data_IF_823631747118
#
_entry.id   IF_823631747118
#
_cell.length_a   1.000
_cell.length_b   1.000
_cell.length_c   1.000
_cell.angle_alpha   90.00
_cell.angle_beta   90.00
_cell.angle_gamma   90.00
#
_symmetry.space_group_name_H-M   'P 1'
#
loop_
_entity.id
_entity.type
_entity.pdbx_description
1 polymer ?
#
# COMPACT_ATOMS: atom_id res chain seq x y z
N UNK A 1 21.80 -22.51 -3.34
CA UNK A 1 22.26 -21.12 -3.23
C UNK A 1 21.29 -20.41 -4.07
N UNK A 2 21.08 -21.08 -5.41
CA UNK A 2 20.25 -20.27 -6.81
C UNK A 2 18.99 -19.74 -6.17
N UNK A 3 17.83 -20.84 -6.08
CA UNK A 3 16.58 -20.21 -5.27
C UNK A 3 16.82 -19.16 -3.65
N UNK A 4 17.86 -19.18 -2.94
CA UNK A 4 17.92 -18.24 -2.12
C UNK A 4 18.47 -16.92 -2.72
N UNK A 5 19.40 -16.47 -3.39
CA UNK A 5 20.03 -15.58 -3.87
C UNK A 5 18.73 -15.07 -5.09
N UNK A 6 18.20 -15.46 -5.86
CA UNK A 6 17.22 -15.27 -6.98
C UNK A 6 16.35 -13.82 -6.63
N UNK A 7 15.37 -13.90 -5.40
CA UNK A 7 14.41 -12.64 -4.99
C UNK A 7 15.68 -11.37 -4.95
N UNK A 8 16.93 -11.62 -4.31
CA UNK A 8 18.02 -10.70 -3.92
C UNK A 8 18.35 -10.35 -5.59
N UNK A 9 19.07 -10.92 -6.38
CA UNK A 9 19.19 -10.77 -7.31
C UNK A 9 18.41 -9.53 -8.52
N UNK A 10 16.63 -10.14 -8.45
CA UNK A 10 15.72 -9.85 -9.24
C UNK A 10 15.57 -8.27 -8.25
N UNK A 11 15.45 -8.20 -7.16
CA UNK A 11 15.48 -6.49 -6.56
C UNK A 11 16.68 -5.53 -7.48
N UNK A 12 17.70 -6.57 -7.23
CA UNK A 12 19.30 -5.57 -7.69
C UNK A 12 18.84 -5.17 -9.14
N UNK A 13 18.96 -5.88 -10.07
CA UNK A 13 18.26 -5.56 -11.35
C UNK A 13 17.39 -4.92 -11.68
N UNK A 14 16.50 -5.05 -10.74
CA UNK A 14 15.32 -3.89 -10.47
C UNK A 14 15.51 -2.55 -10.28
N UNK A 15 16.56 -2.31 -9.67
CA UNK A 15 17.00 -1.04 -9.11
C UNK A 15 17.98 -0.25 -10.75
N UNK A 16 18.24 -1.24 -10.91
CA UNK A 16 19.05 -0.74 -12.99
C UNK A 16 17.98 -0.52 -13.64
N UNK A 17 16.81 -1.12 -13.84
CA UNK A 17 15.64 -0.77 -14.92
C UNK A 17 14.75 -0.18 -14.41
N UNK A 18 15.17 0.20 -13.05
CA UNK A 18 14.05 1.63 -12.64
C UNK A 18 14.68 2.87 -12.83
N UNK A 19 16.25 2.52 -12.79
CA UNK A 19 17.26 4.08 -13.17
C UNK A 19 16.80 4.15 -15.05
N UNK A 20 16.75 3.06 -15.21
CA UNK A 20 16.68 3.19 -16.80
C UNK A 20 15.40 3.52 -17.52
N UNK A 21 14.34 3.25 -16.65
CA UNK A 21 13.09 3.62 -16.80
C UNK A 21 12.89 5.39 -16.68
N UNK A 22 13.71 6.11 -15.67
CA UNK A 22 13.00 7.22 -15.34
C UNK A 22 13.67 8.39 -16.42
N UNK A 23 15.03 7.96 -17.11
CA UNK A 23 15.45 8.23 -18.80
C UNK A 23 14.36 8.60 -19.52
N UNK A 24 13.27 7.64 -19.31
CA UNK A 24 12.51 7.85 -20.56
C UNK A 24 10.65 8.49 -19.65
N UNK A 25 11.15 9.06 -18.74
CA UNK A 25 9.90 9.87 -18.56
C UNK A 25 10.26 11.43 -19.03
N UNK A 26 9.66 11.40 -20.18
CA UNK A 26 9.69 13.37 -20.87
C UNK A 26 8.64 13.97 -20.93
N UNK A 27 7.95 15.03 -20.67
CA UNK A 27 7.23 16.22 -20.49
C UNK A 27 7.75 17.08 -21.77
N UNK A 28 7.62 17.10 -23.58
CA UNK A 28 7.70 17.61 -24.18
C UNK A 28 7.07 18.57 -24.88
N UNK A 29 6.26 19.47 -23.75
CA UNK A 29 5.47 20.49 -23.81
C UNK A 29 4.88 21.03 -22.85
N UNK A 30 5.13 22.98 -22.28
CA UNK A 30 5.03 22.83 -20.96
C UNK A 30 2.93 23.48 -20.84
N UNK A 31 2.85 23.35 -22.11
CA UNK A 31 1.31 23.16 -22.36
C UNK A 31 0.12 21.92 -21.44
N UNK A 32 1.59 20.88 -21.12
CA UNK A 32 1.07 19.52 -20.49
C UNK A 32 -0.07 19.84 -19.62
N UNK A 33 -0.89 18.93 -19.80
CA UNK A 33 -2.22 18.60 -18.62
C UNK A 33 -1.82 17.25 -17.90
N UNK A 34 -2.63 17.20 -16.93
CA UNK A 34 -2.72 16.10 -16.34
C UNK A 34 -2.54 14.73 -16.57
N UNK A 35 -3.53 14.56 -17.65
CA UNK A 35 -3.25 12.56 -18.68
C UNK A 35 -1.91 12.83 -19.12
N UNK A 36 -1.37 13.81 -19.72
CA UNK A 36 -0.04 13.67 -20.27
C UNK A 36 0.88 13.45 -19.27
N UNK A 37 1.34 14.05 -18.08
CA UNK A 37 1.78 13.73 -17.57
C UNK A 37 1.79 12.48 -16.46
N UNK A 38 0.65 12.15 -16.22
CA UNK A 38 -0.33 11.01 -15.62
C UNK A 38 0.99 9.60 -16.67
N UNK A 39 0.75 9.83 -17.95
CA UNK A 39 1.04 9.39 -18.84
C UNK A 39 3.04 8.80 -19.01
N UNK A 40 3.41 9.90 -19.18
CA UNK A 40 4.85 9.67 -18.71
C UNK A 40 5.05 9.28 -17.56
N UNK A 41 4.73 9.48 -16.61
CA UNK A 41 5.12 8.39 -15.13
C UNK A 41 4.87 6.90 -15.52
N UNK A 42 3.52 6.63 -16.10
CA UNK A 42 3.06 5.30 -16.39
C UNK A 42 3.91 4.71 -17.26
N UNK A 43 4.60 5.28 -18.21
CA UNK A 43 5.54 5.30 -19.37
C UNK A 43 6.98 4.48 -18.28
N UNK A 44 7.18 5.46 -17.89
CA UNK A 44 8.63 5.24 -16.86
C UNK A 44 8.34 3.74 -16.16
N UNK A 45 7.28 4.07 -15.20
CA UNK A 45 6.99 2.59 -14.89
C UNK A 45 6.52 1.21 -15.75
N UNK A 46 5.75 1.18 -16.17
CA UNK A 46 5.74 -0.13 -17.81
C UNK A 46 7.34 -0.55 -18.32
N UNK A 47 8.30 0.61 -18.53
CA UNK A 47 9.22 0.13 -19.05
C UNK A 47 10.14 -0.88 -17.83
N UNK A 48 10.62 -0.39 -16.58
CA UNK A 48 10.89 -0.62 -15.11
C UNK A 48 10.32 -2.25 -15.18
N UNK A 49 8.60 -2.34 -15.23
CA UNK A 49 8.17 -3.93 -15.64
C UNK A 49 8.53 -4.62 -16.32
N UNK A 50 8.66 -4.47 -17.81
CA UNK A 50 8.69 -5.04 -18.86
C UNK A 50 10.39 -5.56 -18.88
N UNK A 51 11.11 -4.93 -18.56
CA UNK A 51 12.90 -4.69 -18.19
C UNK A 51 12.90 -5.65 -17.26
N UNK A 52 12.29 -5.82 -16.28
CA UNK A 52 12.61 -6.57 -14.84
C UNK A 52 11.81 -8.00 -14.78
N UNK A 53 10.62 -8.16 -16.12
CA UNK A 53 10.55 -9.15 -16.79
C UNK A 53 11.65 -9.73 -17.63
N UNK A 54 11.78 -9.49 -18.08
CA UNK A 54 13.18 -9.72 -19.47
C UNK A 54 14.31 -10.87 -18.36
N UNK A 55 14.84 -9.06 -17.57
CA UNK A 55 15.63 -9.64 -16.54
C UNK A 55 15.61 -10.81 -15.87
N UNK A 56 14.84 -10.96 -15.45
CA UNK A 56 13.95 -11.95 -14.25
C UNK A 56 14.26 -13.60 -15.20
N UNK A 57 13.87 -13.52 -16.53
CA UNK A 57 13.77 -14.49 -17.72
C UNK A 57 15.51 -14.95 -17.46
N UNK A 58 16.48 -13.93 -18.13
CA UNK A 58 17.67 -14.47 -18.12
C UNK A 58 18.53 -14.92 -16.69
N UNK A 59 17.82 -14.04 -15.19
CA UNK A 59 18.60 -14.50 -14.06
C UNK A 59 18.09 -16.22 -13.58
N UNK A 60 16.91 -16.13 -14.17
CA UNK A 60 16.10 -17.47 -13.66
C UNK A 60 16.91 -18.91 -14.48
N UNK A 61 16.90 -18.42 -15.92
CA UNK A 61 17.75 -19.35 -16.34
C UNK A 61 19.01 -19.64 -15.93
N UNK A 62 19.55 -18.90 -15.65
CA UNK A 62 21.43 -18.84 -15.40
C UNK A 62 21.53 -19.07 -13.59
N UNK A 63 20.15 -19.49 -12.74
CA UNK A 63 20.72 -19.51 -11.59
C UNK A 63 19.69 -20.25 -11.39
N UNK A 64 19.42 -21.29 -11.67
CA UNK A 64 18.32 -22.32 -11.28
C UNK A 64 18.29 -23.77 -12.15
N UNK A 65 18.32 -24.78 -12.06
CA UNK A 65 18.35 -25.76 -13.24
C UNK A 65 17.61 -25.83 -13.24
N UNK A 66 17.30 -26.82 -14.68
CA UNK A 66 15.84 -27.10 -15.37
C UNK A 66 15.02 -27.45 -14.69
N UNK A 67 14.97 -28.60 -13.50
CA UNK A 67 14.08 -29.31 -12.32
C UNK A 67 14.28 -28.43 -11.03
N UNK A 68 13.61 -28.30 -10.16
CA UNK A 68 14.00 -28.18 -8.80
C UNK A 68 12.68 -28.67 -8.05
N UNK A 69 13.20 -29.83 -6.92
CA UNK A 69 12.52 -30.83 -6.07
C UNK A 69 12.31 -29.63 -4.81
N UNK A 70 10.88 -30.06 -5.27
CA UNK A 70 10.55 -28.88 -3.76
C UNK A 70 8.90 -28.84 -2.98
N UNK A 71 9.24 -29.22 -1.70
CA UNK A 71 7.89 -29.41 -0.88
C UNK A 71 7.03 -28.46 -0.88
N UNK A 72 6.11 -29.47 -1.15
CA UNK A 72 4.03 -28.50 -1.33
C UNK A 72 3.65 -28.58 0.16
N UNK A 73 3.63 -27.94 1.36
CA UNK A 73 3.62 -28.24 2.47
C UNK A 73 1.57 -28.37 2.25
N UNK A 74 1.56 -29.14 3.27
CA UNK A 74 0.13 -30.01 3.44
C UNK A 74 -0.17 -30.65 2.02
N UNK A 75 0.23 -31.09 1.55
CA UNK A 75 0.19 -32.20 -0.20
C UNK A 75 1.00 -33.49 -0.06
N UNK A 76 0.94 -34.00 1.08
CA UNK A 76 1.89 -35.04 1.03
C UNK A 76 0.84 -35.78 0.81
N UNK A 77 1.11 -37.15 0.16
CA UNK A 77 0.19 -37.94 -0.27
C UNK A 77 1.02 -39.68 0.86
N UNK A 78 -0.03 -40.53 0.64
CA UNK A 78 0.50 -41.85 1.27
C UNK A 78 1.83 -42.40 -0.01
N UNK A 79 1.35 -42.31 -1.43
CA UNK A 79 2.79 -42.74 -1.65
C UNK A 79 4.09 -41.39 -1.75
N UNK A 80 3.69 -40.15 -1.39
CA UNK A 80 4.68 -39.55 -1.47
C UNK A 80 4.25 -38.43 0.23
N UNK A 81 4.87 -39.12 1.49
CA UNK A 81 4.61 -38.18 2.61
C UNK A 81 5.37 -37.14 2.29
N UNK A 82 6.00 -36.74 2.12
CA UNK A 82 6.93 -35.38 2.21
C UNK A 82 6.11 -34.35 1.28
N UNK A 83 5.54 -34.58 0.49
CA UNK A 83 4.93 -33.48 -0.49
C UNK A 83 5.51 -33.08 -1.37
N UNK A 84 6.67 -33.94 -2.17
CA UNK A 84 7.67 -33.42 -3.17
C UNK A 84 7.15 -33.22 -4.18
N UNK A 85 7.06 -32.13 -5.04
CA UNK A 85 6.95 -31.97 -6.48
C UNK A 85 8.43 -31.53 -7.26
N UNK A 86 8.26 -31.73 -8.54
CA UNK A 86 9.09 -31.13 -9.84
C UNK A 86 8.47 -29.75 -10.05
N UNK A 87 9.39 -28.94 -9.45
CA UNK A 87 9.41 -28.05 -10.56
C UNK A 87 10.21 -26.95 -11.30
N UNK A 88 9.89 -26.78 -12.73
CA UNK A 88 10.30 -26.59 -13.26
C UNK A 88 11.06 -24.83 -13.30
N UNK A 89 11.94 -24.49 -13.44
CA UNK A 89 12.38 -23.15 -13.79
C UNK A 89 11.93 -22.28 -14.44
N UNK A 90 10.93 -23.01 -15.32
CA UNK A 90 9.85 -22.10 -16.20
C UNK A 90 8.53 -21.56 -15.45
N UNK A 91 8.50 -22.40 -14.50
CA UNK A 91 7.23 -22.43 -13.05
C UNK A 91 7.66 -21.36 -12.19
N UNK A 92 8.34 -21.30 -11.83
CA UNK A 92 9.23 -20.26 -11.03
C UNK A 92 9.21 -19.17 -11.69
N UNK A 93 9.45 -18.75 -13.03
CA UNK A 93 9.35 -17.56 -13.89
C UNK A 93 7.79 -17.33 -14.17
N UNK A 94 7.13 -17.94 -14.50
CA UNK A 94 5.47 -18.09 -14.14
C UNK A 94 4.97 -16.95 -12.67
N UNK A 95 5.44 -17.55 -11.85
CA UNK A 95 5.24 -16.80 -10.61
C UNK A 95 5.83 -15.45 -10.42
N UNK A 96 6.83 -15.31 -10.97
CA UNK A 96 7.33 -13.89 -11.11
C UNK A 96 6.66 -13.07 -11.70
N UNK A 97 6.00 -13.59 -12.97
CA UNK A 97 5.26 -13.03 -13.91
C UNK A 97 4.13 -12.76 -13.48
N UNK A 98 3.18 -13.12 -12.69
CA UNK A 98 2.42 -13.08 -11.73
C UNK A 98 2.06 -12.03 -11.32
N UNK A 99 3.36 -11.71 -10.19
CA UNK A 99 3.73 -10.76 -9.37
C UNK A 99 3.86 -9.47 -9.85
N UNK A 100 4.69 -9.59 -10.95
CA UNK A 100 4.53 -8.14 -11.65
C UNK A 100 3.81 -7.91 -12.55
N UNK A 101 2.68 -8.60 -12.74
CA UNK A 101 0.96 -8.82 -13.17
C UNK A 101 0.11 -7.96 -12.11
N UNK A 102 0.31 -8.12 -11.13
CA UNK A 102 -0.13 -7.87 -9.73
C UNK A 102 -0.06 -6.27 -9.58
N UNK A 103 1.43 -6.06 -9.57
CA UNK A 103 1.75 -4.60 -9.38
C UNK A 103 1.39 -3.67 -10.15
N UNK A 104 1.23 -4.07 -11.39
CA UNK A 104 0.64 -3.40 -12.61
C UNK A 104 -0.71 -3.50 -12.40
N UNK A 105 -1.38 -3.96 -12.59
CA UNK A 105 -2.83 -4.15 -11.67
C UNK A 105 -3.39 -3.34 -10.85
N UNK A 106 -2.74 -3.44 -9.40
CA UNK A 106 -3.27 -2.44 -8.70
C UNK A 106 -2.57 -1.25 -8.72
N UNK A 107 -2.08 -0.92 -9.59
CA UNK A 107 -1.45 0.73 -10.02
C UNK A 107 -2.76 0.71 -10.99
N UNK A 108 -2.98 0.41 -11.95
CA UNK A 108 -4.09 0.27 -12.90
C UNK A 108 -5.57 0.55 -12.23
N UNK A 109 -6.05 -0.10 -11.16
CA UNK A 109 -7.22 -0.40 -9.95
C UNK A 109 -6.79 0.91 -9.13
N UNK A 110 -5.90 1.37 -8.75
CA UNK A 110 -5.84 2.54 -8.21
C UNK A 110 -6.29 4.22 -8.77
N UNK A 111 -5.56 4.27 -10.14
CA UNK A 111 -5.57 5.07 -10.99
C UNK A 111 -6.86 5.43 -11.42
N UNK A 112 -7.77 4.14 -11.83
CA UNK A 112 -9.16 4.44 -11.78
C UNK A 112 -10.01 4.95 -10.69
N UNK A 113 -9.93 4.59 -9.36
CA UNK A 113 -10.79 5.01 -8.36
C UNK A 113 -9.93 6.37 -7.81
N UNK A 114 -9.06 6.68 -8.50
CA UNK A 114 -8.42 8.09 -7.46
C UNK A 114 -7.80 8.84 -8.86
N UNK A 115 -8.36 8.93 -9.85
CA UNK A 115 -7.74 9.68 -10.87
C UNK A 115 -8.72 10.09 -11.37
N UNK A 116 -8.01 11.62 -11.89
CA UNK A 116 -8.93 12.73 -12.29
C UNK A 116 -9.62 12.33 -13.74
N UNK A 117 -11.48 12.82 -13.40
CA UNK A 117 -11.86 12.88 -14.79
C UNK A 117 -12.71 10.77 -14.79
N UNK A 118 -12.57 10.27 -13.95
CA UNK A 118 -12.91 8.99 -13.98
C UNK A 118 -14.45 8.51 -13.11
N UNK A 119 -15.20 8.08 -13.62
CA UNK A 119 -16.30 7.84 -12.99
C UNK A 119 -16.31 7.84 -11.71
N UNK A 120 -15.60 7.02 -11.13
CA UNK A 120 -15.57 7.04 -9.76
C UNK A 120 -15.65 8.64 -8.62
N UNK A 121 -14.63 9.47 -9.58
CA UNK A 121 -14.48 10.55 -9.35
C UNK A 121 -15.75 12.03 -9.45
N UNK A 122 -16.42 11.47 -10.59
CA UNK A 122 -17.39 12.31 -11.00
C UNK A 122 -19.03 12.16 -10.49
N UNK A 123 -18.61 10.85 -9.92
CA UNK A 123 -20.21 10.80 -9.04
C UNK A 123 -19.88 11.32 -8.15
N UNK A 124 -18.51 11.31 -7.17
CA UNK A 124 -18.56 12.31 -5.86
C UNK A 124 -18.96 13.66 -6.11
N UNK A 125 -18.43 14.10 -7.04
CA UNK A 125 -18.69 15.41 -7.31
C UNK A 125 -19.90 16.03 -7.37
N UNK A 126 -20.76 15.11 -8.52
CA UNK A 126 -22.13 15.09 -8.72
C UNK A 126 -22.90 14.88 -7.45
N UNK A 127 -22.59 14.35 -6.64
CA UNK A 127 -23.57 13.79 -5.41
C UNK A 127 -22.78 15.63 -4.43
N UNK A 128 -22.07 15.91 -4.51
CA UNK A 128 -21.15 16.83 -4.18
C UNK A 128 -22.22 18.38 -4.08
N UNK A 129 -23.01 18.17 -5.05
CA UNK A 129 -24.10 19.26 -5.49
C UNK A 129 -25.15 19.16 -4.41
N UNK A 130 -25.74 17.71 -3.76
CA UNK A 130 -26.49 18.32 -2.88
C UNK A 130 -25.76 17.99 -1.14
N UNK A 131 -24.72 18.63 -0.74
CA UNK A 131 -23.91 18.69 0.05
C UNK A 131 -23.39 17.93 0.98
N UNK A 132 -22.61 18.46 2.16
CA UNK A 132 -21.09 17.42 2.21
C UNK A 132 -21.41 15.94 3.13
N UNK A 133 -22.78 15.78 3.35
CA UNK A 133 -23.47 14.62 3.98
C UNK A 133 -23.30 13.36 2.69
N UNK A 134 -23.85 13.60 1.54
CA UNK A 134 -23.38 12.67 0.19
C UNK A 134 -22.67 12.95 -0.35
N UNK A 135 -21.57 14.00 -0.15
CA UNK A 135 -20.22 14.07 -0.08
C UNK A 135 -19.38 12.70 0.15
N UNK A 136 -19.95 12.91 1.72
CA UNK A 136 -19.18 11.30 2.66
C UNK A 136 -19.62 10.47 2.06
N UNK A 137 -20.84 10.21 1.82
CA UNK A 137 -21.52 9.03 1.49
C UNK A 137 -20.77 8.38 0.42
N UNK A 138 -20.73 9.52 -0.66
CA UNK A 138 -20.25 8.65 -1.73
C UNK A 138 -18.97 8.23 -1.93
N UNK A 139 -17.52 9.01 -1.46
CA UNK A 139 -16.59 8.63 -0.95
C UNK A 139 -16.05 7.75 -0.45
N UNK A 140 -17.18 7.58 0.94
CA UNK A 140 -16.86 6.02 1.93
C UNK A 140 -17.35 5.03 1.03
N UNK A 141 -18.74 4.81 0.33
CA UNK A 141 -19.22 4.13 -0.83
C UNK A 141 -18.13 3.74 -2.29
N UNK A 142 -17.07 4.19 -2.66
CA UNK A 142 -16.13 4.75 -3.90
C UNK A 142 -14.97 3.93 -2.91
N UNK A 143 -14.63 4.04 -2.12
CA UNK A 143 -13.68 3.45 -1.34
C UNK A 143 -14.04 2.18 -1.00
N UNK A 144 -15.34 1.59 0.01
CA UNK A 144 -15.76 0.17 0.04
C UNK A 144 -15.48 -0.56 -1.23
N UNK A 145 -16.35 -0.40 -2.39
CA UNK A 145 -16.19 -0.79 -3.64
C UNK A 145 -15.08 -1.24 -4.09
N UNK A 146 -13.85 -0.52 -4.00
CA UNK A 146 -12.45 -0.41 -4.97
C UNK A 146 -11.75 -1.76 -4.33
N UNK A 147 -12.14 -2.14 -3.18
CA UNK A 147 -11.69 -3.18 -2.64
C UNK A 147 -11.66 -4.42 -3.36
N UNK A 148 -12.90 -4.34 -3.54
CA UNK A 148 -13.35 -5.34 -4.79
C UNK A 148 -12.80 -6.24 -5.94
N UNK A 149 -11.66 -5.23 -6.97
CA UNK A 149 -11.18 -5.87 -7.82
C UNK A 149 -9.71 -6.46 -7.49
N UNK A 150 -8.87 -5.42 -5.95
CA UNK A 150 -7.74 -5.92 -5.80
C UNK A 150 -7.68 -7.30 -4.80
N UNK A 151 -8.76 -7.77 -4.14
CA UNK A 151 -8.84 -8.48 -3.40
C UNK A 151 -8.97 -9.54 -4.31
N UNK A 152 -9.96 -10.05 -5.53
CA UNK A 152 -10.05 -10.92 -6.28
C UNK A 152 -8.83 -10.74 -6.85
N UNK A 153 -7.76 -10.05 -7.61
CA UNK A 153 -6.78 -9.91 -7.72
C UNK A 153 -5.63 -10.84 -6.85
N UNK A 154 -5.66 -10.38 -5.39
CA UNK A 154 -4.81 -11.17 -4.73
C UNK A 154 -5.19 -12.25 -4.70
N UNK A 155 -6.79 -12.81 -4.28
CA UNK A 155 -6.85 -14.64 -4.43
C UNK A 155 -6.34 -15.63 -5.81
N UNK A 156 -6.70 -14.87 -7.01
CA UNK A 156 -6.46 -15.59 -7.86
C UNK A 156 -4.55 -15.34 -7.97
N UNK A 157 -4.00 -14.31 -7.82
CA UNK A 157 -2.35 -14.04 -7.77
C UNK A 157 -1.85 -15.39 -6.81
N UNK A 158 -2.58 -15.36 -5.73
CA UNK A 158 -2.04 -16.49 -5.11
C UNK A 158 -2.20 -17.94 -4.97
N UNK A 159 -3.38 -18.35 -5.48
CA UNK A 159 -3.58 -19.22 -6.55
C UNK A 159 -2.42 -19.74 -7.57
N UNK A 160 -2.56 -19.45 -8.26
CA UNK A 160 -1.26 -18.80 -9.43
C UNK A 160 -0.40 -19.51 -9.39
N UNK A 161 0.18 -18.20 -8.30
CA UNK A 161 2.09 -18.17 -7.76
C UNK A 161 2.14 -19.45 -7.09
N UNK A 162 0.92 -20.02 -6.17
CA UNK A 162 0.96 -21.20 -5.17
C UNK A 162 0.99 -22.68 -6.34
N UNK A 163 0.21 -22.49 -7.52
CA UNK A 163 0.14 -23.49 -8.90
C UNK A 163 1.69 -23.58 -9.02
N UNK A 164 2.39 -22.45 -9.35
CA UNK A 164 3.54 -22.89 -10.09
C UNK A 164 4.42 -23.01 -9.26
N UNK A 165 4.97 -22.97 -7.95
CA UNK A 165 5.95 -23.02 -7.09
C UNK A 165 5.87 -22.79 -5.56
N UNK A 166 5.01 -23.49 -5.19
CA UNK A 166 3.89 -23.34 -4.09
C UNK A 166 3.95 -22.13 -3.41
N UNK A 167 4.08 -22.00 -2.02
CA UNK A 167 4.87 -20.76 -1.26
C UNK A 167 5.83 -20.32 -1.31
N UNK A 168 6.86 -20.71 -1.62
CA UNK A 168 7.86 -20.40 -2.74
C UNK A 168 7.80 -19.49 -3.58
N UNK A 169 6.48 -19.74 -4.56
CA UNK A 169 5.94 -19.28 -5.70
C UNK A 169 5.29 -17.99 -5.42
N UNK A 170 4.56 -18.35 -3.91
CA UNK A 170 3.87 -17.06 -3.81
C UNK A 170 5.10 -15.61 -2.90
N UNK A 171 6.22 -16.43 -2.52
CA UNK A 171 6.69 -15.23 -2.03
C UNK A 171 7.84 -14.94 -2.79
N UNK A 172 7.77 -15.39 -4.18
CA UNK A 172 9.18 -15.02 -5.31
C UNK A 172 8.24 -13.98 -5.80
N UNK A 173 6.78 -14.06 -6.15
CA UNK A 173 5.89 -13.44 -6.81
C UNK A 173 5.71 -11.71 -5.79
N UNK A 174 6.00 -11.58 -4.54
CA UNK A 174 6.15 -11.22 -3.80
C UNK A 174 7.29 -9.78 -3.73
N UNK A 175 8.46 -10.99 -3.99
CA UNK A 175 9.51 -10.25 -4.01
C UNK A 175 9.72 -9.07 -5.65
N UNK A 176 9.18 -10.00 -6.39
CA UNK A 176 9.23 -9.74 -8.06
C UNK A 176 8.40 -8.20 -8.03
N UNK A 177 7.08 -8.58 -7.69
CA UNK A 177 5.99 -6.85 -7.52
C UNK A 177 7.10 -6.41 -7.04
N UNK A 178 8.14 -6.07 -5.69
CA UNK A 178 8.71 -5.42 -5.28
C UNK A 178 10.41 -4.61 -6.08
N UNK A 179 10.29 -5.90 -7.03
CA UNK A 179 11.11 -5.58 -7.85
C UNK A 179 11.62 -3.83 -8.33
N UNK A 180 10.19 -3.12 -8.74
CA UNK A 180 9.85 -2.01 -9.33
C UNK A 180 10.06 -1.05 -7.88
N UNK A 181 9.74 -1.44 -7.35
CA UNK A 181 9.92 -0.76 -5.88
C UNK A 181 10.60 0.43 -6.00
N UNK A 182 12.04 1.02 -6.49
CA UNK A 182 12.21 1.72 -6.89
C UNK A 182 11.72 3.19 -7.61
N UNK A 183 11.47 2.91 -8.48
CA UNK A 183 10.33 3.24 -9.47
C UNK A 183 8.88 4.15 -8.66
N UNK A 184 8.68 2.98 -8.33
CA UNK A 184 7.41 3.61 -8.03
C UNK A 184 7.49 4.40 -6.37
N UNK A 185 8.73 4.41 -5.58
CA UNK A 185 8.75 5.17 -4.62
C UNK A 185 9.08 6.65 -5.01
N UNK A 186 9.92 6.82 -6.67
CA UNK A 186 10.20 7.67 -7.16
C UNK A 186 8.75 8.79 -8.02
N UNK A 187 8.18 7.72 -8.56
CA UNK A 187 6.52 8.35 -8.71
C UNK A 187 5.52 8.59 -7.15
N UNK A 188 5.65 7.92 -6.10
CA UNK A 188 5.21 8.21 -5.23
C UNK A 188 5.97 10.07 -4.52
N UNK A 189 7.23 9.83 -4.33
CA UNK A 189 7.73 10.83 -4.25
C UNK A 189 7.78 12.49 -4.70
N UNK A 190 6.95 11.55 -5.69
CA UNK A 190 6.67 13.20 -6.33
C UNK A 190 5.50 13.93 -6.33
N UNK A 191 4.71 13.48 -6.02
CA UNK A 191 3.65 13.96 -5.30
C UNK A 191 3.77 15.43 -4.29
N UNK A 192 4.43 14.56 -3.09
CA UNK A 192 4.73 15.77 -2.21
C UNK A 192 5.61 16.67 -2.50
N UNK A 193 6.21 16.38 -3.45
CA UNK A 193 7.25 17.68 -4.35
C UNK A 193 6.11 18.24 -5.19
N UNK A 194 5.55 18.23 -5.41
CA UNK A 194 4.55 18.81 -6.73
C UNK A 194 3.99 20.01 -5.70
N UNK A 195 3.43 19.15 -4.36
CA UNK A 195 2.78 20.06 -3.86
C UNK A 195 3.28 21.48 -2.83
N UNK A 196 4.85 20.37 -2.51
CA UNK A 196 5.15 21.79 -1.56
C UNK A 196 5.80 22.77 -2.21
N UNK A 197 5.87 22.47 -3.80
CA UNK A 197 6.15 23.81 -4.99
C UNK A 197 4.86 24.46 -5.47
N UNK A 198 3.62 24.05 -5.21
CA UNK A 198 2.77 24.48 -5.29
C UNK A 198 2.49 25.65 -4.13
N UNK A 199 2.74 25.40 -2.80
CA UNK A 199 2.66 25.96 -1.33
C UNK A 199 4.06 26.94 -1.95
N UNK A 200 4.74 26.83 -1.81
CA UNK A 200 6.09 27.60 -2.57
C UNK A 200 5.76 28.62 -3.26
N UNK A 201 4.85 28.64 -4.44
CA UNK A 201 4.46 29.20 -5.48
C UNK A 201 3.48 30.17 -5.17
N UNK A 202 2.54 30.03 -4.13
CA UNK A 202 1.53 30.85 -3.84
C UNK A 202 2.19 31.00 -2.33
N UNK A 203 2.79 30.97 -1.44
CA UNK A 203 3.69 31.99 -0.76
C UNK A 203 4.26 32.71 -1.01
N UNK A 204 5.32 33.06 -2.18
CA UNK A 204 6.47 33.34 -2.53
C UNK A 204 5.66 34.56 -3.72
N UNK A 205 4.29 34.53 -3.58
CA UNK A 205 3.49 35.62 -4.70
C UNK A 205 3.67 35.33 -6.38
N UNK A 206 4.32 34.26 -6.58
CA UNK A 206 4.48 33.85 -7.77
C UNK A 206 3.00 34.05 -8.97
N UNK A 207 3.73 34.39 -10.15
CA UNK A 207 2.57 34.50 -11.74
C UNK A 207 1.50 33.20 -11.19
N UNK A 208 -0.04 33.68 -11.08
CA UNK A 208 -0.69 32.60 -11.60
C UNK A 208 -0.77 31.31 -12.52
N UNK A 209 0.20 31.34 -13.41
CA UNK A 209 1.09 30.41 -14.26
C UNK A 209 1.79 29.27 -13.68
N UNK A 210 2.32 30.08 -12.64
CA UNK A 210 2.57 28.59 -11.79
C UNK A 210 2.09 28.06 -11.16
N UNK A 211 1.25 28.74 -10.11
CA UNK A 211 0.42 28.13 -9.20
C UNK A 211 -0.79 26.86 -10.17
N UNK A 212 -1.06 27.09 -11.54
CA UNK A 212 -1.83 26.67 -12.57
C UNK A 212 -0.69 25.41 -12.95
N UNK A 213 0.52 25.53 -13.37
CA UNK A 213 1.14 24.20 -13.29
C UNK A 213 1.51 23.48 -12.07
N UNK A 214 1.53 24.15 -11.39
CA UNK A 214 2.13 23.16 -9.91
C UNK A 214 0.63 22.13 -9.63
N UNK A 215 -0.57 23.32 -9.58
CA UNK A 215 -1.67 22.24 -9.70
C UNK A 215 -2.15 21.01 -10.19
N UNK A 216 -1.63 21.12 -11.82
CA UNK A 216 -1.59 20.07 -12.58
C UNK A 216 -0.93 18.99 -11.97
N UNK A 217 0.52 19.54 -11.55
CA UNK A 217 1.27 18.55 -11.02
C UNK A 217 0.76 17.46 -9.68
N UNK A 218 0.44 18.04 -9.08
CA UNK A 218 0.00 17.98 -7.64
C UNK A 218 -1.49 17.03 -7.54
N UNK A 219 -2.12 17.41 -8.54
CA UNK A 219 -3.59 16.75 -8.81
C UNK A 219 -2.72 15.07 -9.50
N UNK A 220 -2.14 15.11 -10.33
CA UNK A 220 -1.15 13.65 -10.69
C UNK A 220 -0.57 13.20 -9.54
N UNK A 221 0.22 13.83 -8.60
CA UNK A 221 0.60 13.72 -7.34
C UNK A 221 -0.11 12.73 -6.59
N UNK A 222 -1.49 12.90 -6.40
CA UNK A 222 -2.45 12.60 -5.51
C UNK A 222 -2.81 11.10 -5.94
N UNK A 223 -3.15 11.34 -7.28
CA UNK A 223 -3.14 9.54 -7.65
C UNK A 223 -2.02 8.99 -8.06
N UNK A 224 -0.50 9.43 -7.62
CA UNK A 224 0.51 8.44 -7.67
C UNK A 224 1.16 8.27 -6.38
N UNK A 225 0.46 8.93 -5.53
CA UNK A 225 0.44 8.41 -3.87
C UNK A 225 -0.64 7.47 -3.89
N UNK A 226 -1.73 7.86 -3.86
CA UNK A 226 -2.46 6.08 -3.82
C UNK A 226 -1.84 5.37 -4.27
N UNK A 227 -1.60 5.14 -5.64
CA UNK A 227 -0.72 4.32 -6.41
C UNK A 227 0.58 3.35 -5.44
N UNK A 228 1.16 3.85 -4.83
CA UNK A 228 2.40 3.96 -3.85
C UNK A 228 1.89 3.06 -3.12
N UNK A 229 0.64 3.95 -2.56
CA UNK A 229 0.07 3.32 -1.22
C UNK A 229 -0.63 1.93 -1.14
N UNK A 230 -1.13 2.21 -2.54
CA UNK A 230 -1.75 0.65 -2.98
C UNK A 230 -1.23 -0.56 -3.43
N UNK A 231 -0.14 -0.15 -4.04
CA UNK A 231 1.25 -0.89 -4.51
C UNK A 231 2.12 -1.63 -2.76
N UNK A 232 2.05 -0.53 -1.80
CA UNK A 232 2.80 -0.80 -0.54
C UNK A 232 1.89 -2.12 0.10
N UNK A 233 0.68 -1.90 0.23
CA UNK A 233 -0.72 -2.49 0.84
C UNK A 233 -0.25 -4.28 0.06
N UNK A 234 -0.40 -3.89 -1.07
CA UNK A 234 -0.59 -5.45 -2.26
C UNK A 234 0.79 -6.26 -1.75
N UNK A 235 1.82 -5.38 -1.69
CA UNK A 235 3.30 -6.39 -1.44
C UNK A 235 3.25 -6.32 -0.11
N UNK A 236 2.71 -6.13 1.26
CA UNK A 236 2.46 -6.54 2.14
C UNK A 236 1.28 -7.59 2.33
N UNK A 237 0.53 -7.70 1.40
CA UNK A 237 -0.34 -8.53 1.37
C UNK A 237 0.15 -9.64 0.98
N UNK A 238 1.03 -9.92 -0.33
CA UNK A 238 1.44 -11.05 -0.29
C UNK A 238 3.15 -11.53 0.13
N UNK A 239 3.49 -10.66 0.86
CA UNK A 239 4.50 -11.13 1.95
C UNK A 239 4.02 -11.60 3.49
N UNK A 240 2.78 -11.04 3.80
CA UNK A 240 2.51 -11.86 4.71
C UNK A 240 1.80 -12.68 4.52
N UNK A 241 1.53 -14.03 3.69
CA UNK A 241 1.43 -14.98 3.16
C UNK A 241 2.39 -16.14 3.12
N UNK A 242 3.61 -15.05 2.30
CA UNK A 242 5.21 -15.91 2.19
C UNK A 242 5.56 -16.07 3.79
N UNK A 243 5.13 -15.19 4.61
CA UNK A 243 5.58 -15.12 6.40
C UNK A 243 4.49 -16.42 7.21
N UNK A 244 3.69 -16.57 6.52
CA UNK A 244 2.53 -17.68 6.68
C UNK A 244 3.29 -18.97 6.96
N UNK A 245 3.85 -19.56 5.95
CA UNK A 245 4.56 -20.61 5.25
C UNK A 245 5.38 -21.06 5.98
N UNK A 246 6.63 -19.47 6.49
CA UNK A 246 7.60 -19.86 6.82
C UNK A 246 7.25 -19.81 8.20
N UNK A 247 6.23 -19.33 9.06
CA UNK A 247 5.86 -19.10 10.37
C UNK A 247 5.27 -20.80 10.98
N UNK A 248 4.58 -21.78 9.97
CA UNK A 248 4.08 -22.84 10.08
C UNK A 248 5.37 -23.62 10.18
N UNK A 249 6.36 -23.52 9.31
CA UNK A 249 7.81 -24.76 8.95
C UNK A 249 8.22 -24.18 10.48
N UNK A 250 8.53 -22.90 11.11
CA UNK A 250 9.51 -22.76 12.03
C UNK A 250 9.08 -23.42 13.85
N UNK A 251 7.70 -23.14 13.78
CA UNK A 251 6.94 -23.55 14.85
C UNK A 251 6.62 -25.23 14.58
N UNK A 252 6.59 -25.62 13.44
CA UNK A 252 6.40 -26.83 13.89
C UNK A 252 4.84 -27.30 13.81
N UNK A 253 3.64 -26.57 13.32
CA UNK A 253 2.44 -26.62 13.57
C UNK A 253 2.14 -27.25 11.87
N UNK A 254 1.15 -28.31 11.94
CA UNK A 254 0.74 -29.12 11.10
C UNK A 254 -0.04 -27.87 9.29
N UNK A 255 -0.19 -27.02 10.83
CA UNK A 255 -1.49 -25.71 9.63
C UNK A 255 -1.87 -25.14 10.90
N UNK A 256 -2.89 -23.92 10.34
CA UNK A 256 -3.65 -23.65 11.22
C UNK A 256 -5.35 -23.73 10.82
N UNK A 257 -5.60 -24.29 12.06
CA UNK A 257 -6.85 -25.10 12.16
C UNK A 257 -8.13 -23.96 12.55
N UNK A 258 -8.88 -23.56 11.48
CA UNK A 258 -9.86 -22.54 11.69
C UNK A 258 -10.71 -23.25 12.88
N UNK A 259 -11.20 -24.75 12.79
CA UNK A 259 -12.11 -25.57 13.78
C UNK A 259 -11.79 -25.34 15.41
N UNK A 260 -10.34 -24.92 15.62
CA UNK A 260 -10.14 -24.95 16.85
C UNK A 260 -10.52 -23.55 17.62
N UNK A 261 -11.41 -23.74 18.12
CA UNK A 261 -12.26 -22.65 19.01
C UNK A 261 -11.15 -21.13 19.69
N UNK A 262 -10.10 -21.93 20.27
CA UNK A 262 -9.13 -21.13 20.35
C UNK A 262 -8.61 -19.98 19.20
N UNK A 263 -8.46 -20.93 17.55
CA UNK A 263 -7.87 -20.25 16.71
C UNK A 263 -8.95 -19.39 16.08
N UNK A 264 -9.87 -19.77 16.11
CA UNK A 264 -11.02 -18.50 15.90
C UNK A 264 -11.69 -17.19 16.29
N UNK A 265 -11.57 -17.93 17.65
CA UNK A 265 -11.54 -16.73 18.55
C UNK A 265 -10.35 -15.36 18.28
N UNK A 266 -9.15 -16.31 18.15
CA UNK A 266 -7.97 -14.95 17.78
C UNK A 266 -7.96 -14.98 16.51
N UNK A 267 -8.67 -15.60 15.24
CA UNK A 267 -8.76 -14.97 14.20
C UNK A 267 -9.76 -13.52 14.10
N UNK A 268 -10.81 -13.48 14.96
CA UNK A 268 -11.49 -12.32 15.02
C UNK A 268 -11.22 -11.20 15.94
N UNK A 269 -10.19 -11.42 16.69
CA UNK A 269 -9.04 -10.48 17.51
C UNK A 269 -8.04 -10.13 17.02
N UNK A 270 -7.78 -10.91 15.71
CA UNK A 270 -6.75 -9.96 14.61
C UNK A 270 -7.26 -9.01 13.65
N UNK A 271 -8.71 -9.53 13.88
CA UNK A 271 -9.74 -8.75 12.49
C UNK A 271 -9.73 -7.76 12.81
N UNK A 272 -10.23 -7.32 14.07
CA UNK A 272 -10.20 -5.90 14.75
C UNK A 272 -9.26 -5.31 14.83
N UNK A 273 -8.03 -5.77 15.22
CA UNK A 273 -7.32 -4.64 15.78
C UNK A 273 -6.54 -3.52 14.49
N UNK A 274 -6.63 -4.06 12.96
CA UNK A 274 -6.68 -2.65 11.85
C UNK A 274 -7.65 -1.83 12.10
N UNK A 275 -9.09 -2.15 12.70
CA UNK A 275 -10.38 -1.30 12.52
C UNK A 275 -10.05 -0.26 14.07
N UNK A 276 -9.23 -0.94 14.93
CA UNK A 276 -9.23 -0.04 16.24
C UNK A 276 -7.91 0.85 15.73
N UNK A 277 -7.15 0.20 15.12
CA UNK A 277 -5.47 1.18 14.80
C UNK A 277 -6.30 2.47 14.09
N UNK A 278 -6.84 2.35 12.68
CA UNK A 278 -7.51 3.40 12.68
C UNK A 278 -7.97 4.35 13.21
N UNK A 279 -9.41 3.72 13.76
CA UNK A 279 -9.90 4.75 15.13
C UNK A 279 -8.93 5.46 15.96
N UNK A 280 -8.58 4.56 16.43
CA UNK A 280 -7.11 5.46 17.46
C UNK A 280 -6.18 6.78 16.33
N UNK A 281 -5.79 6.17 15.27
CA UNK A 281 -5.18 7.44 14.40
C UNK A 281 -6.17 8.06 13.87
N UNK A 282 -7.69 8.36 13.88
CA UNK A 282 -8.21 9.10 13.37
C UNK A 282 -8.50 10.01 14.41
N UNK A 283 -8.43 9.72 15.60
CA UNK A 283 -9.32 10.01 17.00
C UNK A 283 -8.01 11.07 17.12
N UNK A 284 -6.44 10.66 16.73
CA UNK A 284 -5.28 11.04 17.20
C UNK A 284 -5.23 12.62 16.32
N UNK A 285 -5.21 12.23 15.28
CA UNK A 285 -5.80 13.71 14.16
C UNK A 285 -6.75 14.39 14.02
N UNK A 286 -7.69 14.09 14.69
CA UNK A 286 -9.10 15.12 14.55
C UNK A 286 -8.78 15.86 16.04
N UNK A 287 -8.01 15.41 17.24
CA UNK A 287 -8.06 15.78 18.36
C UNK A 287 -7.01 17.30 17.61
N UNK A 288 -5.80 17.31 17.45
CA UNK A 288 -4.41 17.87 16.51
C UNK A 288 -5.33 18.71 16.29
N UNK A 289 -5.89 18.60 14.68
CA UNK A 289 -6.52 19.34 14.13
C UNK A 289 -7.49 20.60 14.44
N UNK A 290 -8.23 20.08 15.67
CA UNK A 290 -9.24 20.94 16.37
C UNK A 290 -8.70 21.99 17.08
N UNK A 291 -7.32 21.83 17.97
CA UNK A 291 -6.25 22.46 18.36
C UNK A 291 -5.40 23.32 17.22
N UNK A 292 -5.01 22.88 16.53
CA UNK A 292 -4.64 23.72 15.31
C UNK A 292 -5.73 24.78 14.49
N UNK A 293 -6.61 24.63 14.66
CA UNK A 293 -8.24 25.23 13.93
C UNK A 293 -8.24 26.46 15.21
N UNK A 294 -8.21 26.43 16.56
CA UNK A 294 -7.96 27.24 17.12
C UNK A 294 -7.31 28.00 17.69
N UNK A 295 -5.74 27.81 17.20
CA UNK A 295 -4.59 28.64 16.84
C UNK A 295 -4.82 29.43 16.00
N UNK A 296 -4.73 28.66 14.72
CA UNK A 296 -5.05 29.75 13.62
C UNK A 296 -6.32 30.73 13.68
N UNK A 297 -7.60 30.50 14.32
CA UNK A 297 -8.34 31.48 14.87
C UNK A 297 -8.20 32.50 15.87
N UNK A 298 -7.14 32.12 16.86
CA UNK A 298 -6.17 32.84 17.50
C UNK A 298 -5.53 34.40 16.74
N UNK A 299 -5.09 33.40 15.81
CA UNK A 299 -4.63 34.44 15.33
C UNK A 299 -4.61 35.79 14.25
N UNK A 300 -5.77 34.67 14.03
CA UNK A 300 -6.69 36.13 13.28
C UNK A 300 -7.01 36.63 13.85
N UNK A 301 -7.70 36.44 14.87
CA UNK A 301 -8.61 37.79 15.74
C UNK A 301 -7.73 38.38 16.72
N UNK A 302 -6.91 38.14 17.16
CA UNK A 302 -6.10 38.55 17.92
C UNK A 302 -4.68 39.26 17.18
N UNK A 303 -4.36 38.95 16.63
CA UNK A 303 -2.51 39.60 15.60
C UNK A 303 -3.48 40.32 14.45
N UNK A 304 -3.33 42.16 15.25
CA UNK A 304 -3.72 43.00 14.50
C UNK A 304 -3.06 42.93 12.93
N UNK A 305 -3.53 43.17 11.68
CA UNK A 305 -2.94 43.89 10.39
C UNK A 305 -2.54 42.02 10.08
N UNK A 306 -2.66 40.76 10.29
CA UNK A 306 -2.83 40.16 9.98
C UNK A 306 -3.23 39.37 8.57
N UNK A 307 -4.75 39.47 8.53
CA UNK A 307 -5.67 39.61 7.49
C UNK A 307 -5.35 40.65 6.22
N UNK A 308 -5.05 41.65 6.54
CA UNK A 308 -4.26 42.71 5.68
C UNK A 308 -2.65 42.87 5.31
N UNK A 309 -2.23 41.06 5.50
CA UNK A 309 -1.20 40.64 5.09
C UNK A 309 0.24 41.83 5.56
N UNK A 310 -0.01 42.45 6.85
CA UNK A 310 0.87 43.61 7.38
C UNK A 310 1.82 42.91 8.15
N UNK A 311 1.18 41.58 9.55
CA UNK A 311 1.91 41.11 10.47
C UNK A 311 2.65 39.83 10.18
N UNK A 312 3.01 39.18 10.31
CA UNK A 312 3.87 37.89 10.29
C UNK A 312 3.03 36.90 11.33
N UNK A 313 2.83 35.46 10.46
CA UNK A 313 1.94 35.06 11.80
C UNK A 313 3.26 34.15 12.22
N UNK A 314 2.31 33.32 13.78
CA UNK A 314 3.23 32.78 14.70
C UNK A 314 3.02 31.24 14.08
N UNK A 315 4.42 31.03 13.28
CA UNK A 315 4.22 29.58 12.22
C UNK A 315 4.61 28.47 12.99
N UNK A 316 5.39 28.60 14.44
CA UNK A 316 5.70 28.30 15.68
C UNK A 316 4.87 27.10 16.18
N UNK A 317 3.83 28.03 16.23
CA UNK A 317 2.68 27.45 17.22
C UNK A 317 2.19 26.39 16.55
N UNK A 318 1.49 26.85 15.34
CA UNK A 318 1.41 25.54 14.46
C UNK A 318 1.86 24.14 14.57
N UNK A 319 3.43 24.51 14.22
CA UNK A 319 4.58 23.29 14.62
C UNK A 319 4.25 22.63 15.80
N UNK A 320 4.31 23.48 17.06
CA UNK A 320 4.58 23.16 18.24
C UNK A 320 3.30 21.92 18.43
N UNK A 321 2.15 22.46 18.19
CA UNK A 321 0.71 21.84 18.12
C UNK A 321 1.01 20.32 17.66
N UNK A 322 1.16 20.41 15.88
CA UNK A 322 1.20 19.13 15.45
C UNK A 322 2.57 18.11 16.12
N UNK A 323 3.71 18.64 16.33
CA UNK A 323 4.94 17.71 16.70
C UNK A 323 4.38 17.36 18.20
N UNK A 324 3.89 18.04 18.75
CA UNK A 324 3.86 17.09 20.41
C UNK A 324 2.73 16.71 20.06
N UNK A 325 1.33 16.72 19.44
CA UNK A 325 0.18 15.66 19.51
C UNK A 325 0.81 14.14 18.67
N UNK A 326 1.35 14.38 17.72
CA UNK A 326 2.34 13.10 16.81
C UNK A 326 2.62 12.35 17.84
N UNK A 327 3.88 12.77 18.17
CA UNK A 327 4.79 12.44 19.11
C UNK A 327 3.95 11.52 20.25
N UNK A 328 2.74 12.28 21.20
CA UNK A 328 2.47 11.56 22.00
C UNK A 328 1.20 10.63 21.66
N UNK A 329 0.47 11.17 20.38
CA UNK A 329 -0.86 9.89 20.06
C UNK A 329 -0.09 9.15 19.27
N UNK A 330 0.90 8.60 18.77
CA UNK A 330 1.47 7.84 17.87
C UNK A 330 1.77 6.18 18.58
N UNK A 331 1.65 6.76 19.99
CA UNK A 331 2.45 5.76 21.35
C UNK A 331 1.35 5.17 21.12
N UNK A 332 0.64 4.71 21.09
CA UNK A 332 -0.57 3.93 21.56
C UNK A 332 -1.35 2.89 20.22
N UNK A 333 -1.12 3.66 19.11
CA UNK A 333 -1.68 2.83 17.85
C UNK A 333 0.07 1.68 17.66
N UNK A 334 0.69 2.42 18.03
CA UNK A 334 2.56 2.00 17.86
C UNK A 334 2.65 1.08 18.97
N UNK A 335 2.15 0.70 20.07
CA UNK A 335 2.66 -0.26 20.69
C UNK A 335 1.09 -1.13 20.48
N UNK A 336 0.28 -1.20 20.28
CA UNK A 336 -0.42 -1.73 20.19
C UNK A 336 -0.27 -3.03 18.77
N UNK A 337 0.56 -2.64 18.00
CA UNK A 337 0.94 -3.61 16.80
C UNK A 337 1.67 -4.68 17.08
N UNK A 338 2.92 -4.22 18.13
CA UNK A 338 3.98 -4.95 18.78
C UNK A 338 3.39 -6.12 20.10
N UNK A 339 2.65 -5.35 20.80
CA UNK A 339 2.42 -5.77 21.95
C UNK A 339 1.08 -6.99 21.98
N UNK A 340 -0.12 -7.11 21.14
CA UNK A 340 -0.78 -7.96 20.50
C UNK A 340 -0.38 -9.06 19.86
N UNK A 341 0.92 -9.41 19.07
CA UNK A 341 1.51 -10.72 18.42
C UNK A 341 2.12 -11.37 20.28
N UNK A 342 2.94 -10.32 20.46
CA UNK A 342 3.32 -11.54 21.94
C UNK A 342 2.31 -11.68 23.13
N UNK A 343 1.08 -10.93 23.28
CA UNK A 343 0.02 -11.28 24.25
C UNK A 343 -0.51 -12.37 23.62
N UNK A 344 -0.83 -12.63 22.70
CA UNK A 344 -1.79 -13.63 22.15
C UNK A 344 -0.64 -14.81 21.98
N UNK A 345 0.77 -14.79 21.52
CA UNK A 345 1.66 -15.85 21.61
C UNK A 345 1.99 -16.60 22.96
N UNK A 346 2.34 -15.72 24.39
CA UNK A 346 2.67 -16.13 25.26
C UNK A 346 1.99 -16.34 26.76
N UNK A 347 0.01 -15.30 26.21
CA UNK A 347 -0.82 -15.65 27.57
C UNK A 347 -1.18 -16.74 27.31
N UNK A 348 -1.47 -17.30 26.32
CA UNK A 348 -2.27 -18.71 26.40
C UNK A 348 -1.69 -19.84 26.82
N UNK A 349 0.03 -19.70 26.99
CA UNK A 349 0.97 -20.08 27.30
C UNK A 349 0.60 -20.93 29.20
N UNK A 350 -0.04 -19.23 29.73
CA UNK A 350 0.30 -18.97 31.25
C UNK A 350 -1.20 -20.02 31.42
N UNK A 351 -2.17 -20.68 30.43
CA UNK A 351 -3.33 -20.90 30.88
C UNK A 351 -2.86 -22.77 30.71
N UNK A 352 -1.86 -22.76 30.10
CA UNK A 352 -1.91 -24.26 29.98
C UNK A 352 -1.89 -25.20 28.78
N UNK A 353 -1.61 -23.57 27.81
CA UNK A 353 -1.79 -23.99 26.40
C UNK A 353 -0.28 -24.80 25.77
N UNK A 354 -0.29 -25.72 24.95
CA UNK A 354 1.52 -26.16 24.50
C UNK A 354 1.70 -24.91 24.05
N UNK A 355 3.17 -24.60 23.33
CA UNK A 355 3.70 -23.24 22.51
C UNK A 355 3.22 -24.11 21.14
N UNK A 356 2.80 -25.42 21.02
CA UNK A 356 2.15 -25.01 19.71
C UNK A 356 0.57 -24.75 19.38
N UNK A 357 0.29 -25.30 20.17
CA UNK A 357 -1.78 -24.47 20.77
C UNK A 357 -1.05 -23.03 20.16
N UNK A 358 -0.58 -22.54 21.38
CA UNK A 358 -0.23 -20.78 20.93
C UNK A 358 0.26 -20.25 19.93
N UNK A 359 1.23 -21.33 19.40
CA UNK A 359 1.35 -20.95 17.24
C UNK A 359 0.28 -20.75 16.59
N UNK A 360 -0.83 -21.54 16.04
CA UNK A 360 -1.97 -22.10 15.71
C UNK A 360 -2.34 -20.87 16.22
N UNK A 361 -3.12 -20.51 17.93
CA UNK A 361 -3.60 -19.38 17.75
C UNK A 361 -2.66 -17.63 17.20
N UNK A 362 -2.02 -17.84 17.39
CA UNK A 362 -0.80 -16.70 16.65
C UNK A 362 -1.35 -16.93 15.35
N UNK A 363 -0.96 -17.48 14.73
CA UNK A 363 -1.90 -18.34 13.21
C UNK A 363 -3.08 -17.27 12.66
N UNK A 364 -3.76 -18.14 13.66
CA UNK A 364 -5.32 -17.11 13.87
C UNK A 364 -5.10 -15.68 14.05
N UNK A 365 -4.72 -14.74 14.58
CA UNK A 365 -5.13 -13.74 15.23
C UNK A 365 -3.81 -13.03 13.40
N UNK A 366 -3.05 -13.56 13.14
CA UNK A 366 -2.30 -12.89 11.67
C UNK A 366 -3.14 -13.11 10.62
N UNK A 367 -3.69 -14.28 10.23
CA UNK A 367 -4.77 -14.27 9.82
C UNK A 367 -5.90 -13.06 9.75
N UNK A 368 -6.32 -12.97 10.59
CA UNK A 368 -7.34 -12.06 10.84
C UNK A 368 -6.97 -10.55 10.91
N UNK A 369 -5.74 -10.50 11.33
CA UNK A 369 -4.88 -8.91 11.11
C UNK A 369 -4.67 -8.39 9.31
N UNK A 370 -4.39 -10.01 8.49
CA UNK A 370 -3.37 -9.50 7.11
C UNK A 370 -5.38 -9.13 6.25
N UNK A 371 -6.66 -10.27 6.69
CA UNK A 371 -7.33 -10.42 5.73
C UNK A 371 -8.01 -8.64 6.07
N UNK A 372 -8.53 -8.46 7.23
CA UNK A 372 -8.77 -6.88 7.70
C UNK A 372 -8.24 -6.17 7.27
N UNK A 373 -6.92 -5.98 7.77
CA UNK A 373 -6.05 -4.89 7.23
C UNK A 373 -6.34 -4.26 6.13
N UNK A 374 -5.81 -5.57 5.14
CA UNK A 374 -5.62 -5.40 3.59
C UNK A 374 -7.00 -4.67 2.89
N UNK A 375 -8.31 -5.39 3.34
CA UNK A 375 -9.82 -4.14 3.24
C UNK A 375 -9.56 -2.72 3.56
N UNK A 376 -9.13 -2.62 4.72
CA UNK A 376 -9.39 -0.95 5.10
C UNK A 376 -8.07 -0.45 5.28
N UNK A 377 -7.06 -0.69 4.84
CA UNK A 377 -5.84 0.07 4.13
C UNK A 377 -6.43 0.61 2.43
N UNK A 378 -6.68 -0.59 1.80
CA UNK A 378 -7.35 0.08 0.24
C UNK A 378 -8.03 0.78 0.77
N UNK A 379 -9.59 0.51 0.98
CA UNK A 379 -10.58 1.57 1.56
C UNK A 379 -10.32 3.15 1.64
N UNK A 380 -9.61 2.96 2.95
CA UNK A 380 -8.98 4.49 3.50
C UNK A 380 -8.17 5.19 2.38
N UNK A 381 -7.28 4.58 1.66
CA UNK A 381 -6.54 4.87 0.60
C UNK A 381 -7.49 5.59 -0.51
N UNK A 382 -7.91 4.82 -1.37
CA UNK A 382 -8.81 5.29 -1.95
C UNK A 382 -9.91 6.12 -2.00
N UNK A 383 -10.85 5.86 -0.92
CA UNK A 383 -12.02 6.72 -0.18
C UNK A 383 -10.98 8.24 -0.30
N UNK A 384 -9.69 8.28 0.50
CA UNK A 384 -9.07 9.62 0.42
C UNK A 384 -8.56 10.21 -0.22
N UNK A 385 -8.14 9.48 -1.43
CA UNK A 385 -7.65 9.80 -2.69
C UNK A 385 -8.82 10.41 -3.74
N UNK A 386 -9.92 9.78 -3.59
CA UNK A 386 -11.17 9.97 -4.10
C UNK A 386 -11.56 11.49 -3.90
N UNK A 387 -11.74 11.35 -2.68
CA UNK A 387 -12.11 12.97 -2.06
C UNK A 387 -11.43 14.02 -2.55
N UNK A 388 -9.99 14.07 -2.29
CA UNK A 388 -9.03 14.89 -2.61
C UNK A 388 -8.84 15.33 -4.20
N UNK A 389 -9.04 14.44 -5.08
CA UNK A 389 -9.53 14.66 -6.61
C UNK A 389 -11.11 15.03 -7.18
N UNK A 390 -11.51 14.99 -5.92
CA UNK A 390 -12.93 15.36 -6.10
C UNK A 390 -13.10 16.72 -5.86
N UNK A 391 -11.83 17.24 -4.93
CA UNK A 391 -12.33 18.55 -4.43
C UNK A 391 -11.33 19.57 -5.74
N UNK A 392 -10.26 19.11 -6.21
CA UNK A 392 -9.24 19.40 -7.27
C UNK A 392 -9.90 19.59 -8.14
N UNK A 393 -11.34 18.81 -8.89
CA UNK A 393 -11.99 19.04 -10.05
C UNK A 393 -12.78 20.12 -10.10
N UNK A 394 -13.46 20.74 -8.74
CA UNK A 394 -14.03 21.68 -8.65
C UNK A 394 -12.96 22.66 -8.59
N UNK A 395 -11.51 22.68 -7.70
CA UNK A 395 -10.85 24.21 -8.09
C UNK A 395 -10.44 24.15 -9.42
N UNK A 396 -10.29 23.13 -10.51
CA UNK A 396 -10.19 23.31 -11.89
C UNK A 396 -11.01 24.07 -12.41
N UNK A 397 -12.45 24.00 -12.07
CA UNK A 397 -13.38 24.17 -13.31
C UNK A 397 -14.35 23.05 -13.93
#
# INVERSE_FOLDING_TARGET
>A
LGPIMLPLMIAGVGIIFSIIGTLFIRIKDNSAKEPEVQRALNMGNWISIVLTAIGSYVLIKMLLPETLHMTFFGEGTASNPEGYKEVTQMAVFGAVMVGLVVGALISYFTEYYTGLGKKPILDIVQKSATGAGTNIIAGLGVGMISTFAPILLFAAAIWSSYAFAGFYGVAIAASAMMATTAMQLAIDAFGPIADNAGGIAEMSDLPDEVRERTDILDAVGNTTAAIGKGFAIASAALTALALFAAFVTFTGIDGINIFKAPVLAMLFVGGMVPVVFSALAMNAVGKAAMEMVKEVRRQFKEIPGIMEYKAEPEYDKCVAISTKASLREMMLPGAMTIAFPLVVAFLPMLFGYSSQDSAEMLGGYMAGVTVSGVLWAIFQNNAGGAWDNAKKSFEAG
#
